data_IF_625947677612
#
_entry.id   IF_625947677612
#
_cell.length_a   1.000
_cell.length_b   1.000
_cell.length_c   1.000
_cell.angle_alpha   90.00
_cell.angle_beta   90.00
_cell.angle_gamma   90.00
#
_symmetry.space_group_name_H-M   'P 1'
#
loop_
_entity.id
_entity.type
_entity.pdbx_description
1 polymer ?
#
# COMPACT_ATOMS: atom_id res chain seq x y z
N UNK A 1 -16.01 5.24 -3.82
CA UNK A 1 -14.40 5.94 -3.16
C UNK A 1 -13.48 5.57 -3.18
N UNK A 2 -12.81 6.84 -3.04
CA UNK A 2 -11.19 6.99 -3.64
C UNK A 2 -9.97 7.18 -2.43
N UNK A 3 -9.32 6.50 -3.03
CA UNK A 3 -7.75 6.35 -2.17
C UNK A 3 -6.90 7.62 -3.02
N UNK A 4 -6.28 8.53 -2.26
CA UNK A 4 -5.14 8.96 -2.58
C UNK A 4 -4.25 9.21 -2.11
N UNK A 5 -3.18 9.07 -3.14
CA UNK A 5 -1.53 9.53 -2.28
C UNK A 5 -1.40 10.78 -2.50
N UNK A 6 -0.71 10.74 -1.11
CA UNK A 6 0.05 11.95 -0.63
C UNK A 6 0.59 12.38 -1.46
N UNK A 7 0.69 14.17 -1.76
CA UNK A 7 1.80 15.24 -2.29
C UNK A 7 3.00 14.46 -1.62
N UNK A 8 3.60 14.01 -2.79
CA UNK A 8 5.22 13.82 -2.64
C UNK A 8 6.13 14.88 -1.58
N UNK A 9 5.89 16.04 -1.49
CA UNK A 9 6.31 16.93 -0.62
C UNK A 9 6.25 16.65 1.04
N UNK A 10 5.22 15.49 0.97
CA UNK A 10 4.91 14.80 2.90
C UNK A 10 5.71 13.55 2.47
N UNK A 11 6.15 13.02 1.34
CA UNK A 11 6.58 11.58 1.44
C UNK A 11 8.12 11.30 0.64
N UNK A 12 8.77 12.15 0.07
CA UNK A 12 9.62 12.10 -0.44
C UNK A 12 10.51 13.20 -0.70
N UNK A 13 10.37 14.27 -0.30
CA UNK A 13 10.80 15.68 -0.58
C UNK A 13 10.40 16.43 0.82
N UNK A 14 10.74 15.76 1.66
CA UNK A 14 10.83 16.74 2.86
C UNK A 14 11.60 17.93 3.60
N UNK A 15 10.38 18.69 3.92
CA UNK A 15 11.11 20.39 4.03
C UNK A 15 10.70 20.58 5.27
N UNK A 16 11.46 21.66 5.63
CA UNK A 16 10.75 22.29 7.56
C UNK A 16 9.15 23.26 7.17
N UNK A 17 9.21 23.17 5.76
CA UNK A 17 7.88 23.62 5.70
C UNK A 17 6.58 22.45 5.28
N UNK A 18 6.78 21.32 6.11
CA UNK A 18 6.08 20.16 5.33
C UNK A 18 4.84 20.27 5.83
N UNK A 19 4.41 21.24 7.18
CA UNK A 19 3.16 21.19 8.32
C UNK A 19 2.60 21.95 7.51
N UNK A 20 2.78 23.02 6.01
CA UNK A 20 2.16 23.86 5.13
C UNK A 20 1.71 22.76 3.74
N UNK A 21 2.52 22.22 3.92
CA UNK A 21 1.47 21.39 2.84
C UNK A 21 1.01 20.20 3.24
N UNK A 22 0.94 19.91 3.95
CA UNK A 22 0.02 18.96 5.27
C UNK A 22 -1.10 19.54 5.24
N UNK A 23 -1.67 21.01 5.49
CA UNK A 23 -2.58 21.98 5.58
C UNK A 23 -2.87 21.96 3.95
N UNK A 24 -2.35 22.45 3.36
CA UNK A 24 -2.93 22.37 1.47
C UNK A 24 -3.34 20.93 1.18
N UNK A 25 -3.16 19.68 1.61
CA UNK A 25 -3.09 19.15 1.32
C UNK A 25 -4.49 18.18 2.00
N UNK A 26 -4.73 18.52 3.18
CA UNK A 26 -5.88 18.18 4.07
C UNK A 26 -7.54 19.01 3.48
N UNK A 27 -6.61 20.61 3.31
CA UNK A 27 -8.35 21.08 2.33
C UNK A 27 -8.67 20.67 1.43
N UNK A 28 -7.45 20.39 -0.13
CA UNK A 28 -7.60 19.29 -1.27
C UNK A 28 -8.78 18.65 -0.97
N UNK A 29 -8.34 17.35 -0.07
CA UNK A 29 -9.31 16.13 0.13
C UNK A 29 -10.44 16.55 0.76
N UNK A 30 -10.76 17.48 1.55
CA UNK A 30 -11.69 17.51 2.65
C UNK A 30 -13.29 17.43 1.89
N UNK A 31 -13.07 17.87 0.58
CA UNK A 31 -14.56 18.01 -0.39
C UNK A 31 -14.97 16.25 -0.18
N UNK A 32 -13.73 15.47 -0.30
CA UNK A 32 -13.89 14.05 -0.63
C UNK A 32 -14.52 13.08 0.76
N UNK A 33 -13.96 13.88 1.53
CA UNK A 33 -14.07 13.02 3.28
C UNK A 33 -15.78 13.72 3.68
N UNK A 34 -15.36 14.76 3.44
CA UNK A 34 -17.35 15.52 3.56
C UNK A 34 -18.26 14.43 2.75
N UNK A 35 -17.96 14.10 1.42
CA UNK A 35 -19.14 13.27 0.53
C UNK A 35 -18.48 11.58 1.10
N UNK A 36 -18.22 11.36 2.13
CA UNK A 36 -17.89 10.00 2.89
C UNK A 36 -17.06 9.30 1.43
N UNK A 37 -16.60 9.90 0.71
CA UNK A 37 -16.20 9.16 -0.59
C UNK A 37 -14.83 9.33 -0.45
N UNK A 38 -13.95 9.31 0.65
CA UNK A 38 -12.71 9.19 0.92
C UNK A 38 -12.58 7.89 1.86
N UNK A 39 -11.98 7.17 0.99
CA UNK A 39 -11.89 5.71 1.04
C UNK A 39 -10.16 5.67 2.24
N UNK A 40 -9.40 6.11 1.42
CA UNK A 40 -7.91 6.32 2.21
C UNK A 40 -7.00 6.87 1.71
N UNK A 41 -6.25 7.73 2.88
CA UNK A 41 -5.12 8.06 2.26
C UNK A 41 -3.52 7.48 2.43
N UNK A 42 -2.99 7.27 1.10
CA UNK A 42 -1.67 6.46 0.72
C UNK A 42 -0.46 7.44 0.97
N UNK A 43 0.01 7.21 2.53
CA UNK A 43 1.68 7.68 2.73
C UNK A 43 2.34 6.62 1.78
N UNK A 44 3.24 7.14 0.81
CA UNK A 44 3.95 5.89 0.82
C UNK A 44 5.83 6.30 0.53
N UNK A 45 6.25 6.09 1.57
CA UNK A 45 7.80 6.48 1.74
C UNK A 45 8.42 5.88 0.91
N UNK A 46 9.48 5.97 0.23
CA UNK A 46 10.52 5.77 -0.52
C UNK A 46 11.81 4.88 0.33
N UNK A 47 12.24 3.96 -0.08
CA UNK A 47 13.38 2.87 -0.09
C UNK A 47 14.54 3.76 1.01
N UNK A 48 14.95 5.17 0.36
CA UNK A 48 15.51 6.45 1.21
C UNK A 48 15.17 6.24 2.94
N UNK A 49 13.98 6.07 2.60
CA UNK A 49 12.95 6.84 4.21
C UNK A 49 13.36 5.57 5.22
N UNK A 50 14.18 5.46 5.98
CA UNK A 50 15.39 5.10 6.75
C UNK A 50 14.60 4.47 8.23
N UNK A 51 14.71 3.81 9.08
CA UNK A 51 14.18 3.51 10.14
C UNK A 51 15.11 4.30 11.16
N UNK A 52 15.01 5.97 10.96
CA UNK A 52 16.02 6.79 11.74
C UNK A 52 14.86 7.56 13.29
N UNK A 53 15.71 7.93 14.31
CA UNK A 53 15.12 8.77 15.26
C UNK A 53 13.95 9.69 14.49
N UNK A 54 14.81 10.80 13.64
CA UNK A 54 13.90 11.36 12.90
C UNK A 54 12.45 10.90 12.14
N UNK A 55 12.81 10.61 11.49
CA UNK A 55 12.24 9.83 10.60
C UNK A 55 10.79 9.45 11.09
N UNK A 56 11.32 8.69 12.38
CA UNK A 56 9.93 8.22 12.97
C UNK A 56 8.96 9.15 13.77
N UNK A 57 9.62 10.39 14.15
CA UNK A 57 8.93 11.87 14.70
C UNK A 57 8.50 11.97 13.62
N UNK A 58 8.75 12.44 12.38
CA UNK A 58 8.30 12.82 11.64
C UNK A 58 7.27 12.23 11.27
N UNK A 59 7.13 11.11 10.90
CA UNK A 59 6.34 10.11 10.41
C UNK A 59 5.14 10.43 11.34
N UNK A 60 5.23 10.35 13.00
CA UNK A 60 4.50 10.19 14.44
C UNK A 60 3.58 11.60 14.08
N UNK A 61 4.34 12.98 13.98
CA UNK A 61 3.67 14.09 13.65
C UNK A 61 2.71 14.22 12.64
N UNK A 62 3.01 13.64 10.92
CA UNK A 62 2.47 13.50 9.95
C UNK A 62 1.05 12.89 9.96
N UNK A 63 1.15 11.88 10.60
CA UNK A 63 0.14 10.74 10.91
C UNK A 63 -1.09 11.86 11.68
N UNK A 64 -0.80 12.12 13.11
CA UNK A 64 -1.45 13.11 13.68
C UNK A 64 -2.14 14.04 13.24
N UNK A 65 -1.12 14.88 12.30
CA UNK A 65 -2.12 15.86 11.03
C UNK A 65 -2.83 15.23 10.47
N UNK A 66 -3.12 13.81 10.18
CA UNK A 66 -4.15 13.46 9.16
C UNK A 66 -5.10 12.67 10.39
N UNK A 67 -5.17 12.90 11.58
CA UNK A 67 -6.03 11.36 12.76
C UNK A 67 -7.25 11.84 12.51
N UNK A 68 -8.07 12.41 11.50
CA UNK A 68 -9.25 12.25 11.16
C UNK A 68 -9.67 11.50 9.97
N UNK A 69 -8.52 11.54 9.03
CA UNK A 69 -8.81 10.62 8.19
C UNK A 69 -8.36 9.63 8.09
N UNK A 70 -9.19 8.22 7.07
CA UNK A 70 -8.79 6.91 6.95
C UNK A 70 -7.06 6.57 6.58
N UNK A 71 -6.75 6.64 6.73
CA UNK A 71 -4.92 6.45 6.35
C UNK A 71 -4.31 5.10 6.84
N UNK A 72 -3.29 4.83 5.28
CA UNK A 72 -2.32 3.84 5.40
C UNK A 72 -1.03 4.47 4.95
N UNK A 73 0.40 3.46 5.54
CA UNK A 73 1.59 3.79 5.29
C UNK A 73 1.90 2.37 4.46
N UNK A 74 3.04 2.90 2.96
CA UNK A 74 3.75 2.11 2.80
C UNK A 74 5.42 2.62 2.79
N UNK A 75 5.85 1.55 3.10
CA UNK A 75 7.31 1.25 3.64
C UNK A 75 7.68 0.89 2.45
N UNK A 76 8.91 1.12 1.73
CA UNK A 76 9.63 0.80 0.74
C UNK A 76 11.13 0.35 1.29
N UNK A 77 11.27 0.35 2.51
CA UNK A 77 12.89 -0.32 3.10
C UNK A 77 12.27 -0.93 4.41
N UNK A 78 13.06 -1.99 4.29
CA UNK A 78 12.75 -3.50 5.45
C UNK A 78 12.59 -2.97 6.40
N UNK A 79 13.23 -1.77 7.06
CA UNK A 79 13.49 -1.68 8.51
C UNK A 79 12.80 -1.01 8.87
N UNK A 80 11.28 -0.77 8.22
CA UNK A 80 10.07 -0.76 9.30
C UNK A 80 9.13 -1.58 9.33
N UNK A 81 9.21 -2.59 8.80
CA UNK A 81 9.08 -3.81 9.18
C UNK A 81 9.64 -4.55 10.74
N UNK A 82 8.51 -4.02 11.61
CA UNK A 82 8.59 -5.04 13.42
C UNK A 82 7.86 -4.22 13.59
N UNK A 83 7.14 -5.05 14.64
CA UNK A 83 6.40 -4.88 15.56
C UNK A 83 5.99 -3.58 16.63
N UNK A 84 7.01 -3.09 16.90
CA UNK A 84 7.19 -2.18 17.34
C UNK A 84 6.71 -0.82 16.41
N UNK A 85 6.64 -0.78 15.56
CA UNK A 85 5.79 0.43 14.07
C UNK A 85 4.63 -0.30 13.72
N UNK A 86 4.46 -1.30 13.87
CA UNK A 86 2.76 -2.29 13.80
C UNK A 86 2.21 -1.55 15.16
N UNK A 87 2.40 -1.52 16.16
CA UNK A 87 1.97 -0.94 17.33
C UNK A 87 1.88 0.72 16.87
N UNK A 88 3.02 1.00 16.66
CA UNK A 88 3.03 2.69 16.88
C UNK A 88 1.82 2.97 15.44
N UNK A 89 1.45 2.30 14.34
CA UNK A 89 0.64 2.77 13.11
C UNK A 89 -0.76 2.37 14.37
N UNK A 90 -0.86 1.22 14.66
CA UNK A 90 -2.38 0.99 15.72
C UNK A 90 -2.80 1.39 16.53
N UNK A 91 -1.89 2.50 17.11
CA UNK A 91 -1.78 3.56 18.25
C UNK A 91 -2.64 4.87 17.60
N UNK A 92 -1.91 5.09 16.39
CA UNK A 92 -3.00 6.14 15.07
C UNK A 92 -3.42 6.14 14.58
N UNK A 93 -4.12 4.41 14.70
CA UNK A 93 -5.27 4.49 13.57
C UNK A 93 -4.92 4.57 11.91
N UNK A 94 -3.63 4.18 11.66
CA UNK A 94 -2.73 3.98 10.48
C UNK A 94 -2.94 2.58 10.48
N UNK A 95 -3.28 2.00 8.78
CA UNK A 95 -2.94 0.94 8.35
C UNK A 95 -1.57 0.75 7.81
N UNK A 96 -0.79 -0.46 7.63
CA UNK A 96 0.34 -0.94 6.88
C UNK A 96 -0.12 -1.30 5.57
N UNK A 97 0.37 -0.72 4.21
CA UNK A 97 -0.01 -1.21 3.20
C UNK A 97 1.05 -2.73 3.02
N UNK A 98 0.10 -3.46 2.55
CA UNK A 98 1.16 -5.18 1.68
C UNK A 98 1.68 -4.92 0.53
N UNK A 99 3.16 -5.02 0.27
CA UNK A 99 3.28 -4.84 -1.21
C UNK A 99 3.41 -6.35 -1.44
N UNK A 100 3.32 -6.53 -2.42
CA UNK A 100 4.01 -7.86 -3.40
C UNK A 100 4.76 -6.80 -4.41
N UNK A 101 6.04 -7.69 -3.81
CA UNK A 101 7.57 -7.04 -4.96
C UNK A 101 8.37 -7.95 -5.15
N UNK A 102 9.75 -7.49 -6.11
CA UNK A 102 10.57 -8.61 -5.94
C UNK A 102 11.54 -8.55 -4.97
N UNK A 103 11.73 -9.98 -4.43
CA UNK A 103 12.38 -10.24 -3.12
C UNK A 103 14.07 -9.68 -3.21
N UNK A 104 14.44 -8.27 -2.54
CA UNK A 104 15.25 -7.72 -3.01
C UNK A 104 15.52 -7.19 -1.55
N UNK A 105 17.49 -6.98 -1.63
CA UNK A 105 18.02 -6.75 -0.05
C UNK A 105 17.58 -5.83 0.79
N UNK A 106 16.84 -4.66 0.38
CA UNK A 106 16.82 -3.84 1.27
C UNK A 106 15.11 -3.27 1.15
N UNK A 107 14.31 -4.36 0.40
CA UNK A 107 12.89 -4.06 0.04
C UNK A 107 12.45 -4.70 1.43
N UNK A 108 10.90 -4.39 1.67
CA UNK A 108 10.20 -5.36 2.56
C UNK A 108 10.02 -6.52 1.68
N UNK A 109 10.67 -7.61 2.32
CA UNK A 109 10.37 -8.79 2.12
C UNK A 109 8.94 -9.60 2.35
N UNK A 110 8.23 -10.00 1.80
CA UNK A 110 7.08 -10.94 1.20
C UNK A 110 6.07 -10.26 3.21
N UNK A 111 4.77 -9.33 3.41
CA UNK A 111 4.20 -9.91 4.05
C UNK A 111 3.51 -11.53 4.19
N UNK A 112 3.43 -11.95 4.74
CA UNK A 112 3.55 -13.95 5.21
C UNK A 112 1.84 -13.24 5.87
N UNK A 113 1.12 -14.94 5.39
CA UNK A 113 -0.75 -15.04 6.19
C UNK A 113 -0.65 -14.65 7.30
N UNK A 114 0.79 -14.58 8.64
CA UNK A 114 0.79 -14.44 9.67
C UNK A 114 0.78 -12.65 10.06
N UNK A 115 1.38 -11.83 9.16
CA UNK A 115 1.20 -10.36 9.39
C UNK A 115 0.00 -9.42 9.33
N UNK A 116 -0.36 -9.17 10.16
CA UNK A 116 -1.62 -8.34 10.62
C UNK A 116 -1.43 -7.49 9.83
N UNK A 117 -2.77 -7.15 9.24
CA UNK A 117 -3.44 -6.13 8.53
C UNK A 117 -4.02 -5.43 9.84
N UNK A 118 -3.27 -4.01 9.95
CA UNK A 118 -3.69 -3.28 11.32
C UNK A 118 -4.56 -2.05 10.62
N UNK A 119 -5.74 -1.67 11.67
CA UNK A 119 -6.59 -1.10 11.63
C UNK A 119 -7.95 -1.67 10.79
N UNK A 120 -8.42 -0.60 9.78
CA UNK A 120 -9.93 -1.34 9.62
C UNK A 120 -9.85 -1.61 8.01
N UNK A 121 -8.44 -1.59 7.31
CA UNK A 121 -8.38 -1.51 5.97
C UNK A 121 -6.99 -2.66 5.73
N UNK A 122 -7.61 -3.16 5.09
CA UNK A 122 -6.80 -4.59 4.42
C UNK A 122 -5.65 -3.78 3.08
N UNK A 123 -4.92 -3.07 3.08
CA UNK A 123 -4.83 -2.16 1.51
C UNK A 123 -3.22 -2.93 1.25
N UNK A 124 -3.67 -3.51 -0.28
CA UNK A 124 -2.56 -4.65 -0.26
C UNK A 124 -2.38 -3.95 -2.13
N UNK A 125 -0.91 -3.95 -2.38
CA UNK A 125 -0.33 -3.57 -3.66
C UNK A 125 0.11 -4.19 -4.35
N UNK A 126 0.73 -4.51 -5.71
CA UNK A 126 0.80 -5.36 -6.35
C UNK A 126 1.47 -5.30 -7.55
N UNK A 127 3.12 -4.93 -7.19
CA UNK A 127 4.29 -4.52 -7.91
C UNK A 127 4.63 -4.93 -8.75
N UNK A 128 4.37 -6.30 -8.67
CA UNK A 128 5.00 -6.70 -9.93
C UNK A 128 6.81 -7.63 -9.00
N UNK A 129 6.93 -8.65 -9.52
CA UNK A 129 8.31 -9.13 -9.21
C UNK A 129 9.42 -9.45 -9.72
N UNK A 130 9.57 -8.20 -11.28
CA UNK A 130 10.94 -7.98 -12.37
C UNK A 130 12.20 -7.76 -10.87
N UNK A 131 12.95 -8.78 -10.50
CA UNK A 131 13.61 -8.41 -10.28
C UNK A 131 15.14 -7.04 -11.03
N UNK A 132 15.24 -7.87 -11.85
CA UNK A 132 16.12 -7.57 -13.14
C UNK A 132 15.66 -5.90 -13.47
N UNK A 133 14.56 -5.45 -13.16
CA UNK A 133 14.24 -4.00 -14.00
C UNK A 133 14.25 -2.96 -12.37
N UNK A 134 13.89 -4.05 -11.24
CA UNK A 134 13.63 -3.05 -10.03
C UNK A 134 14.45 -1.44 -9.99
N UNK A 135 15.67 -1.71 -10.51
CA UNK A 135 16.76 -0.58 -10.11
C UNK A 135 16.94 0.17 -11.75
N UNK A 136 16.35 -0.31 -12.57
CA UNK A 136 17.07 0.36 -13.96
C UNK A 136 16.28 1.92 -13.56
N UNK A 137 17.21 2.52 -14.50
CA UNK A 137 16.57 4.21 -14.48
C UNK A 137 15.86 3.85 -15.70
N UNK A 138 14.57 4.99 -15.27
CA UNK A 138 13.86 5.44 -16.61
C UNK A 138 13.77 6.16 -17.33
N UNK A 139 15.20 6.69 -17.32
CA UNK A 139 15.92 7.83 -18.25
C UNK A 139 16.48 7.22 -19.52
N UNK A 140 16.09 5.47 -20.10
CA UNK A 140 16.66 5.05 -20.62
C UNK A 140 15.42 4.05 -21.75
N UNK A 141 14.04 4.56 -21.16
CA UNK A 141 13.04 3.70 -22.00
C UNK A 141 11.89 4.75 -21.29
N UNK A 142 10.90 4.21 -22.58
CA UNK A 142 9.76 4.58 -21.89
C UNK A 142 8.55 4.41 -21.10
N UNK A 143 9.13 2.95 -20.93
CA UNK A 143 8.70 1.88 -19.93
C UNK A 143 9.26 1.21 -18.85
N UNK A 144 9.26 1.73 -18.06
CA UNK A 144 9.74 1.31 -16.38
C UNK A 144 9.86 -0.29 -16.29
N UNK A 145 10.93 -0.73 -16.78
CA UNK A 145 11.06 -2.56 -16.26
C UNK A 145 10.53 -2.79 -14.94
N UNK A 146 10.79 -1.72 -14.05
CA UNK A 146 10.30 -2.66 -12.32
C UNK A 146 8.89 -2.82 -12.38
N UNK A 147 7.86 -2.26 -13.46
CA UNK A 147 6.86 -2.93 -13.16
C UNK A 147 5.76 -3.84 -14.48
N UNK A 148 7.24 -4.32 -15.39
CA UNK A 148 6.95 -5.31 -16.40
C UNK A 148 6.85 -6.57 -15.99
N UNK A 149 5.41 -6.88 -15.11
CA UNK A 149 5.17 -8.72 -14.69
C UNK A 149 3.54 -8.59 -14.93
N UNK A 150 3.51 -10.04 -14.75
CA UNK A 150 2.42 -10.61 -15.24
C UNK A 150 2.44 -11.44 -13.85
N UNK A 151 1.32 -11.17 -13.15
CA UNK A 151 1.24 -12.51 -12.21
C UNK A 151 0.24 -13.65 -12.81
N UNK A 152 0.91 -14.90 -12.84
CA UNK A 152 0.30 -16.04 -12.97
C UNK A 152 -0.94 -16.37 -12.03
N UNK A 153 -1.89 -17.25 -12.40
CA UNK A 153 -3.19 -17.59 -11.89
C UNK A 153 -2.64 -17.97 -10.44
N UNK A 154 -1.65 -19.01 -10.23
CA UNK A 154 -1.27 -19.55 -8.77
C UNK A 154 -0.71 -18.65 -8.43
N UNK A 155 -0.17 -17.69 -8.61
CA UNK A 155 0.61 -16.36 -7.62
C UNK A 155 -0.73 -15.90 -7.30
N UNK A 156 -1.53 -15.51 -8.01
CA UNK A 156 -2.56 -14.25 -7.50
C UNK A 156 -3.70 -15.24 -6.69
N UNK A 157 -3.83 -16.65 -6.74
CA UNK A 157 -4.55 -17.85 -6.02
C UNK A 157 -3.55 -17.69 -4.53
N UNK A 158 -2.48 -17.44 -4.01
CA UNK A 158 -2.32 -17.57 -3.27
C UNK A 158 -2.22 -15.97 -1.94
N UNK A 159 -2.54 -15.02 -2.46
CA UNK A 159 -3.23 -14.43 -1.57
C UNK A 159 -4.45 -14.17 -1.22
N UNK A 160 -5.53 -15.15 -1.89
CA UNK A 160 -6.78 -15.44 -1.52
C UNK A 160 -7.02 -15.95 0.14
N UNK A 161 -6.67 -16.64 0.46
CA UNK A 161 -6.67 -16.70 2.14
C UNK A 161 -6.04 -15.49 3.15
N UNK A 162 -5.38 -14.54 2.60
CA UNK A 162 -5.10 -13.33 3.50
C UNK A 162 -6.06 -12.53 3.18
N UNK A 163 -6.34 -12.51 1.87
CA UNK A 163 -7.59 -11.52 1.68
C UNK A 163 -8.91 -12.09 2.51
N UNK A 164 -9.50 -12.99 2.57
CA UNK A 164 -10.35 -13.68 2.93
C UNK A 164 -10.64 -13.51 4.54
N UNK A 165 -8.84 -14.47 5.22
CA UNK A 165 -8.84 -13.55 6.78
C UNK A 165 -8.65 -12.12 6.95
N UNK A 166 -8.84 -11.44 6.08
CA UNK A 166 -8.85 -9.62 6.03
C UNK A 166 -10.38 -9.18 6.37
N UNK A 167 -11.63 -9.87 5.72
CA UNK A 167 -12.82 -9.72 5.02
C UNK A 167 -13.23 -10.64 6.32
N UNK A 168 -13.23 -11.82 6.87
CA UNK A 168 -13.71 -12.16 7.68
C UNK A 168 -13.61 -11.85 8.87
N UNK A 169 -12.61 -10.81 9.05
CA UNK A 169 -12.12 -10.04 10.26
C UNK A 169 -12.95 -8.27 10.27
N UNK A 170 -13.86 -8.26 9.40
CA UNK A 170 -14.27 -7.08 9.13
C UNK A 170 -13.72 -5.96 8.29
N UNK A 171 -12.72 -6.22 7.54
CA UNK A 171 -12.01 -4.94 6.85
C UNK A 171 -11.98 -4.54 5.36
N UNK A 172 -12.24 -3.66 5.40
CA UNK A 172 -12.11 -3.15 4.03
C UNK A 172 -10.90 -3.50 3.09
N UNK A 173 -11.01 -4.21 2.27
CA UNK A 173 -9.95 -5.41 1.69
C UNK A 173 -10.17 -3.86 -0.34
N UNK A 174 -8.72 -3.45 -0.28
CA UNK A 174 -8.47 -2.23 -1.35
C UNK A 174 -7.14 -3.00 -1.76
N UNK A 175 -7.38 -3.46 -3.38
CA UNK A 175 -6.07 -4.30 -3.94
C UNK A 175 -5.85 -2.89 -4.96
N UNK A 176 -4.78 -2.85 -5.07
CA UNK A 176 -3.86 -1.87 -6.49
C UNK A 176 -2.66 -2.68 -7.43
N UNK A 177 -3.00 -2.94 -8.39
CA UNK A 177 -2.25 -3.46 -9.29
C UNK A 177 -1.24 -2.42 -10.21
N UNK A 178 -0.36 -2.05 -9.67
CA UNK A 178 0.50 -1.44 -10.26
C UNK A 178 1.67 -2.27 -11.25
N UNK A 179 1.60 -2.76 -11.84
CA UNK A 179 2.05 -4.12 -13.42
C UNK A 179 1.48 -3.78 -14.17
N UNK A 180 1.42 -2.24 -14.36
CA UNK A 180 0.50 -1.97 -15.52
C UNK A 180 1.15 -1.81 -17.18
N UNK A 181 2.26 -2.07 -17.13
CA UNK A 181 2.89 -2.19 -18.94
C UNK A 181 1.81 -3.18 -19.80
N UNK A 182 1.62 -2.97 -21.02
CA UNK A 182 0.91 -3.57 -21.69
C UNK A 182 -0.43 -4.11 -21.06
N UNK A 183 -0.82 -3.23 -19.93
CA UNK A 183 -2.41 -4.02 -19.71
C UNK A 183 -2.58 -4.55 -18.44
N UNK A 184 -1.47 -5.02 -18.33
CA UNK A 184 -1.28 -6.79 -17.55
C UNK A 184 -1.81 -6.52 -16.01
N UNK A 185 -1.80 -5.37 -15.55
CA UNK A 185 -2.28 -4.57 -14.06
C UNK A 185 -3.57 -4.72 -14.10
N UNK A 186 -4.52 -4.38 -15.11
CA UNK A 186 -6.32 -4.44 -15.42
C UNK A 186 -6.45 -6.28 -15.75
N UNK A 187 -5.60 -7.01 -16.18
CA UNK A 187 -5.73 -8.00 -16.59
C UNK A 187 -5.84 -8.97 -14.96
N UNK A 188 -4.84 -8.92 -14.59
CA UNK A 188 -4.61 -9.13 -13.42
C UNK A 188 -5.66 -8.85 -12.42
N UNK A 189 -6.45 -7.54 -12.13
CA UNK A 189 -7.20 -7.15 -11.52
C UNK A 189 -8.55 -7.87 -11.96
N UNK A 190 -9.06 -7.83 -13.12
CA UNK A 190 -10.11 -8.83 -12.92
C UNK A 190 -9.71 -10.31 -12.92
N UNK A 191 -8.60 -11.01 -13.47
CA UNK A 191 -8.54 -12.30 -12.61
C UNK A 191 -8.55 -12.33 -11.35
N UNK A 192 -7.92 -11.76 -10.31
CA UNK A 192 -8.31 -11.58 -8.96
C UNK A 192 -9.94 -12.10 -8.67
N UNK A 193 -10.74 -10.80 -9.24
CA UNK A 193 -11.84 -10.75 -8.67
C UNK A 193 -12.34 -12.39 -9.16
N UNK A 194 -12.38 -12.58 -10.42
CA UNK A 194 -13.05 -13.61 -10.59
C UNK A 194 -12.87 -15.22 -9.54
N UNK A 195 -11.41 -14.95 -9.36
CA UNK A 195 -10.58 -16.03 -8.12
C UNK A 195 -11.54 -15.99 -7.12
N UNK A 196 -11.82 -14.57 -6.14
CA UNK A 196 -12.24 -14.36 -5.20
C UNK A 196 -13.91 -14.90 -5.60
N UNK A 197 -14.56 -14.16 -6.55
CA UNK A 197 -16.04 -14.79 -6.50
C UNK A 197 -16.58 -16.44 -6.82
N UNK A 198 -15.29 -17.14 -7.51
CA UNK A 198 -15.10 -18.68 -7.53
C UNK A 198 -15.06 -19.26 -6.35
N UNK A 199 -14.40 -18.73 -4.89
CA UNK A 199 -14.23 -19.39 -3.95
C UNK A 199 -15.00 -18.81 -2.77
N UNK A 200 -16.12 -17.70 -3.42
CA UNK A 200 -17.00 -17.34 -2.11
C UNK A 200 -18.38 -18.35 -2.94
N UNK A 201 -18.58 -18.98 -3.92
CA UNK A 201 -19.58 -19.73 -4.75
C UNK A 201 -19.58 -21.18 -3.72
N UNK A 202 -18.38 -21.33 -3.28
CA UNK A 202 -18.13 -23.00 -3.05
C UNK A 202 -18.36 -23.28 -1.79
N UNK A 203 -19.15 -22.05 -0.99
CA UNK A 203 -18.90 -21.81 0.92
C UNK A 203 -20.57 -21.88 0.78
N UNK A 204 -21.07 -21.90 -0.17
CA UNK A 204 -22.63 -21.83 0.53
C UNK A 204 -22.92 -23.36 -0.35
N UNK A 205 -22.55 -24.23 -1.32
CA UNK A 205 -22.53 -25.67 -1.76
C UNK A 205 -22.19 -27.27 -1.07
N UNK A 206 -22.00 -26.61 0.50
CA UNK A 206 -21.43 -27.81 1.39
C UNK A 206 -22.21 -27.84 2.41
#
# INVERSE_FOLDING_TARGET
MFSIKANRLLTHEISASWKDQAVLFRNAIHTLAQKQALASILFQFPESFHYTPQNRVYLANLLKEFEPFPKVVEFRHKEWIKDSVFEGLACRKAGIVFCDMPHLKNLPNGFTSNTPFIGNIAYIRFHGRNSQGWYVNANSSTETPRYDYEYSQNELSSFIPIIKAAQSEGKTVMMYFNNHPKGTGIKNALQMEALLSENSASIFSS
#
